data_IF_544164672980
#
_entry.id   IF_544164672980
#
_cell.length_a   1.000
_cell.length_b   1.000
_cell.length_c   1.000
_cell.angle_alpha   90.00
_cell.angle_beta   90.00
_cell.angle_gamma   90.00
#
_symmetry.space_group_name_H-M   'P 1'
#
loop_
_entity.id
_entity.type
_entity.pdbx_description
1 polymer ?
#
# COMPACT_ATOMS: atom_id res chain seq x y z
N UNK A 1 -17.72 0.31 -9.94
CA UNK A 1 -17.96 0.79 -8.98
C UNK A 1 -16.99 1.67 -8.76
N UNK A 2 -17.68 3.07 -8.31
CA UNK A 2 -16.73 4.30 -8.34
C UNK A 2 -15.57 4.27 -7.49
N UNK A 3 -14.35 4.16 -8.26
CA UNK A 3 -12.93 4.50 -7.03
C UNK A 3 -13.21 6.19 -6.48
N UNK A 4 -13.29 6.77 -4.98
CA UNK A 4 -13.24 7.55 -4.82
C UNK A 4 -12.30 8.22 -5.16
N UNK A 5 -12.69 9.54 -5.93
CA UNK A 5 -11.71 10.33 -6.86
C UNK A 5 -10.77 11.49 -5.93
N UNK A 6 -10.80 10.97 -4.58
CA UNK A 6 -10.04 11.62 -3.27
C UNK A 6 -8.77 10.96 -3.12
N UNK A 7 -7.94 12.00 -2.67
CA UNK A 7 -6.94 11.58 -2.03
C UNK A 7 -7.14 11.19 -0.34
N UNK A 8 -6.64 9.86 0.11
CA UNK A 8 -7.72 9.45 1.42
C UNK A 8 -6.48 10.32 2.57
N UNK A 9 -7.48 10.34 3.66
CA UNK A 9 -7.20 11.39 4.80
C UNK A 9 -5.64 11.10 5.09
N UNK A 10 -5.26 10.32 5.16
CA UNK A 10 -4.04 9.08 6.04
C UNK A 10 -2.85 9.78 5.01
N UNK A 11 -2.93 10.69 3.90
CA UNK A 11 -1.96 11.46 3.23
C UNK A 11 -1.89 12.92 3.60
N UNK A 12 -2.36 13.15 4.99
CA UNK A 12 -2.36 14.18 5.18
C UNK A 12 -1.10 14.54 6.04
N UNK A 13 -0.54 13.29 6.55
CA UNK A 13 0.18 12.88 7.17
C UNK A 13 1.69 13.62 6.68
N UNK A 14 2.69 13.24 7.15
CA UNK A 14 4.23 14.29 6.50
C UNK A 14 4.46 12.95 6.17
N UNK A 15 5.28 13.03 4.72
CA UNK A 15 5.66 12.17 3.82
C UNK A 15 6.74 11.03 4.33
N UNK A 16 7.41 11.46 5.15
CA UNK A 16 8.09 10.17 6.12
C UNK A 16 7.08 9.20 6.62
N UNK A 17 6.13 9.19 6.77
CA UNK A 17 4.99 8.45 7.79
C UNK A 17 4.16 7.73 7.12
N UNK A 18 4.15 7.63 5.61
CA UNK A 18 3.12 7.15 4.49
C UNK A 18 4.32 5.40 4.07
N UNK A 19 3.21 4.36 5.30
CA UNK A 19 3.41 3.22 4.72
C UNK A 19 2.92 2.61 4.53
N UNK A 20 2.40 1.45 3.90
CA UNK A 20 1.41 0.76 2.89
C UNK A 20 0.84 0.04 4.53
N UNK A 21 1.78 -0.58 5.87
CA UNK A 21 1.37 -1.73 6.75
C UNK A 21 0.41 -0.89 7.78
N UNK A 22 0.97 0.68 8.08
CA UNK A 22 0.68 1.58 8.96
C UNK A 22 -1.16 1.90 8.20
N UNK A 23 -0.98 2.21 6.75
CA UNK A 23 -2.16 2.32 6.29
C UNK A 23 -3.00 1.42 6.51
N UNK A 24 -2.92 -0.08 6.48
CA UNK A 24 -4.24 -1.42 6.19
C UNK A 24 -4.01 -1.87 7.75
N UNK A 25 -3.69 -0.97 8.81
CA UNK A 25 -3.97 -0.98 10.23
C UNK A 25 -4.85 -0.55 10.91
N UNK A 26 -4.53 0.86 9.86
CA UNK A 26 -5.83 1.94 10.68
C UNK A 26 -6.77 2.23 9.75
N UNK A 27 -7.13 1.62 8.60
CA UNK A 27 -7.48 1.88 8.02
C UNK A 27 -8.81 1.32 8.16
N UNK A 28 -9.32 1.78 9.44
CA UNK A 28 -10.94 1.05 9.59
C UNK A 28 -12.39 1.50 8.89
N UNK A 29 -12.29 2.13 7.60
CA UNK A 29 -13.43 2.56 7.14
C UNK A 29 -13.62 1.29 5.89
N UNK A 30 -12.99 0.75 5.49
CA UNK A 30 -12.42 -0.29 4.34
C UNK A 30 -12.49 -1.40 4.98
N UNK A 31 -13.48 -2.35 4.94
CA UNK A 31 -13.36 -4.20 5.43
C UNK A 31 -12.58 -5.25 4.68
N UNK A 32 -12.37 -4.59 3.47
CA UNK A 32 -11.44 -5.82 2.75
C UNK A 32 -10.34 -5.32 2.62
N UNK A 33 -9.29 -6.23 2.48
CA UNK A 33 -7.72 -5.79 2.43
C UNK A 33 -7.85 -5.18 1.10
N UNK A 34 -8.17 -6.07 0.00
CA UNK A 34 -8.07 -5.84 -0.90
C UNK A 34 -8.47 -4.35 -1.24
N UNK A 35 -9.60 -4.03 -1.04
CA UNK A 35 -10.10 -2.18 -1.45
C UNK A 35 -9.19 -1.76 -0.65
N UNK A 36 -8.44 -1.82 0.68
CA UNK A 36 -7.82 -1.14 1.19
C UNK A 36 -6.06 -0.68 0.52
N UNK A 37 -6.03 -2.12 -0.25
CA UNK A 37 -4.62 -1.50 -0.89
C UNK A 37 -4.97 -0.88 -2.11
N UNK A 38 -6.49 -1.01 -2.85
CA UNK A 38 -6.86 -0.09 -4.03
C UNK A 38 -6.65 0.92 -3.46
N UNK A 39 -7.26 1.29 -2.62
CA UNK A 39 -7.68 2.63 -1.90
C UNK A 39 -6.06 3.06 -1.95
N UNK A 40 -5.65 3.00 -1.33
CA UNK A 40 -4.13 3.00 -1.07
C UNK A 40 -3.54 3.82 -2.45
N UNK A 41 -3.34 2.59 -3.39
CA UNK A 41 -2.47 2.92 -4.66
C UNK A 41 -3.00 4.05 -5.45
N UNK A 42 -4.61 3.97 -5.76
CA UNK A 42 -5.36 5.02 -6.35
C UNK A 42 -4.98 6.75 -5.28
N UNK A 43 -4.64 6.66 -4.02
CA UNK A 43 -4.55 7.68 -3.48
C UNK A 43 -3.00 8.54 -3.69
N UNK A 44 -2.22 7.68 -3.79
CA UNK A 44 -0.78 7.60 -4.22
C UNK A 44 -0.47 7.87 -5.94
N UNK A 45 -1.58 7.47 -6.58
CA UNK A 45 -2.04 8.08 -8.45
C UNK A 45 -2.18 9.48 -8.33
N UNK A 46 -3.03 9.85 -7.43
CA UNK A 46 -3.90 10.78 -7.84
C UNK A 46 -2.97 11.99 -7.10
N UNK A 47 -2.49 11.70 -5.99
CA UNK A 47 -0.93 12.57 -5.35
C UNK A 47 0.11 12.66 -6.43
N UNK A 48 0.42 11.46 -7.01
CA UNK A 48 1.75 11.70 -8.23
C UNK A 48 0.98 12.87 -9.53
N UNK A 49 -0.25 12.58 -9.66
CA UNK A 49 -0.86 13.66 -11.11
C UNK A 49 -1.27 15.10 -10.40
N UNK A 50 -1.84 15.01 -9.42
CA UNK A 50 -2.22 16.32 -9.26
C UNK A 50 -0.98 17.37 -7.75
N UNK A 51 0.02 16.63 -7.23
CA UNK A 51 0.52 17.54 -5.98
C UNK A 51 1.87 17.86 -6.66
N UNK A 52 2.54 18.61 -6.16
CA UNK A 52 3.96 19.02 -6.70
C UNK A 52 5.41 18.63 -5.49
N UNK A 53 6.47 18.95 -6.02
CA UNK A 53 7.07 18.77 -4.80
C UNK A 53 7.88 17.59 -4.27
N UNK A 54 8.06 17.16 -2.80
CA UNK A 54 8.64 16.39 -2.00
C UNK A 54 7.13 14.84 -2.31
N UNK A 55 5.66 15.73 -2.27
CA UNK A 55 4.88 14.52 -1.92
C UNK A 55 4.67 13.62 -3.10
N UNK A 56 4.91 14.58 -4.68
CA UNK A 56 5.11 13.83 -6.14
C UNK A 56 6.05 12.94 -6.24
N UNK A 57 6.99 13.25 -5.28
CA UNK A 57 8.48 12.80 -5.80
C UNK A 57 8.19 11.58 -4.83
N UNK A 58 7.71 11.52 -3.21
CA UNK A 58 7.44 10.28 -2.59
C UNK A 58 6.50 9.24 -3.37
N UNK A 59 5.53 9.57 -4.04
CA UNK A 59 4.30 8.94 -4.22
C UNK A 59 4.65 8.14 -5.81
N UNK A 60 5.66 8.57 -6.28
CA UNK A 60 5.81 8.36 -7.36
C UNK A 60 7.09 6.72 -6.97
N UNK A 61 7.69 7.23 -6.33
CA UNK A 61 8.59 6.59 -5.55
C UNK A 61 7.93 5.13 -4.78
N UNK A 62 6.79 5.09 -4.19
CA UNK A 62 5.97 4.45 -3.80
C UNK A 62 5.20 3.22 -4.79
N UNK A 63 4.90 3.98 -5.39
CA UNK A 63 4.27 3.49 -6.94
C UNK A 63 5.47 2.27 -7.37
N UNK A 64 6.62 3.14 -8.09
CA UNK A 64 7.39 2.36 -8.36
C UNK A 64 8.03 1.32 -7.68
N UNK A 65 8.72 1.29 -6.54
CA UNK A 65 8.51 -0.15 -4.96
C UNK A 65 7.36 -0.84 -5.49
N UNK A 66 6.34 -0.60 -5.12
CA UNK A 66 4.95 -1.76 -5.37
C UNK A 66 5.26 -2.41 -7.00
N UNK A 67 5.47 -1.57 -7.55
CA UNK A 67 5.12 -2.11 -8.92
C UNK A 67 6.44 -3.15 -9.48
N UNK A 68 7.24 -2.66 -8.98
CA UNK A 68 9.13 -3.51 -8.81
C UNK A 68 8.75 -4.42 -7.82
N UNK A 69 7.87 -4.82 -7.01
CA UNK A 69 7.53 -5.35 -5.77
C UNK A 69 6.55 -6.80 -6.82
N UNK A 70 6.11 -6.20 -7.63
CA UNK A 70 4.84 -7.07 -8.22
C UNK A 70 5.71 -8.15 -9.46
N UNK A 71 6.50 -7.00 -9.80
CA UNK A 71 7.45 -7.85 -11.05
C UNK A 71 8.38 -8.06 -11.01
N UNK A 72 8.87 -8.68 -9.23
CA UNK A 72 9.21 -9.67 -9.38
C UNK A 72 8.62 -11.19 -8.88
N UNK A 73 8.60 -12.12 -10.13
CA UNK A 73 7.66 -13.27 -10.28
C UNK A 73 9.08 -13.94 -9.91
N UNK A 74 9.05 -14.94 -8.68
CA UNK A 74 9.37 -16.13 -8.27
C UNK A 74 8.24 -17.12 -8.85
N UNK A 75 8.30 -17.38 -9.85
CA UNK A 75 7.27 -18.28 -10.54
C UNK A 75 6.69 -19.27 -9.29
N UNK A 76 5.47 -18.53 -8.94
CA UNK A 76 4.18 -19.75 -8.64
C UNK A 76 3.36 -19.06 -7.69
N UNK A 77 1.98 -19.28 -8.33
CA UNK A 77 0.67 -19.10 -7.88
C UNK A 77 0.07 -17.34 -7.77
N UNK A 78 -0.91 -17.24 -8.91
CA UNK A 78 -1.32 -15.79 -8.33
C UNK A 78 -3.28 -16.10 -8.24
N UNK A 79 -3.55 -17.68 -7.96
CA UNK A 79 -4.25 -18.36 -7.64
C UNK A 79 -5.00 -18.18 -5.70
N UNK A 80 -4.45 -17.85 -5.37
CA UNK A 80 -4.94 -17.95 -3.98
C UNK A 80 -4.73 -16.16 -3.69
N UNK A 81 -5.93 -15.33 -3.23
CA UNK A 81 -6.06 -14.34 -3.35
C UNK A 81 -5.48 -13.67 -2.08
N UNK A 82 -3.85 -13.58 -1.36
CA UNK A 82 -3.11 -12.87 -0.45
C UNK A 82 -2.45 -12.54 -0.69
N UNK A 83 -2.80 -11.21 -0.84
CA UNK A 83 -2.38 -9.92 -1.03
C UNK A 83 -0.96 -9.90 0.16
N UNK A 84 -1.26 -10.65 1.28
CA UNK A 84 -0.59 -10.21 2.21
C UNK A 84 0.87 -10.75 2.26
N UNK A 85 0.91 -12.01 1.61
CA UNK A 85 1.94 -12.46 1.19
C UNK A 85 3.00 -11.74 0.25
N UNK A 86 2.58 -11.02 -1.21
CA UNK A 86 3.52 -10.21 -1.42
C UNK A 86 4.22 -9.10 -0.86
N UNK A 87 3.13 -8.40 -0.10
CA UNK A 87 3.79 -7.43 0.86
C UNK A 87 4.94 -7.25 1.73
N UNK A 88 4.93 -9.18 2.34
CA UNK A 88 5.35 -9.12 3.72
C UNK A 88 7.23 -9.79 3.15
N UNK A 89 7.63 -9.57 1.65
CA UNK A 89 8.66 -9.52 1.40
C UNK A 89 9.83 -8.75 1.06
N UNK A 90 9.48 -7.86 1.14
CA UNK A 90 10.72 -6.58 1.06
C UNK A 90 10.27 -5.07 1.77
N UNK A 91 10.08 -5.56 2.89
CA UNK A 91 9.77 -4.29 4.13
C UNK A 91 10.83 -4.70 5.25
N UNK A 92 12.42 -3.48 4.60
CA UNK A 92 13.24 -3.88 5.64
C UNK A 92 13.27 -3.13 7.22
N UNK A 93 12.05 -3.06 7.23
CA UNK A 93 11.49 -2.71 8.74
C UNK A 93 10.60 -3.11 9.98
N UNK A 94 10.50 -4.80 9.02
CA UNK A 94 9.65 -5.48 9.99
C UNK A 94 10.36 -6.75 10.50
N UNK A 95 11.04 -5.79 11.43
CA UNK A 95 11.28 -7.34 12.77
C UNK A 95 9.84 -6.95 13.88
N UNK A 96 9.30 -8.39 13.95
CA UNK A 96 8.33 -8.55 14.54
C UNK A 96 6.63 -8.10 15.02
N UNK A 97 6.00 -9.61 13.32
CA UNK A 97 4.77 -9.23 14.03
C UNK A 97 4.71 -11.18 13.92
N UNK A 98 5.08 -11.67 14.41
CA UNK A 98 4.74 -13.27 14.64
C UNK A 98 4.08 -13.30 16.07
N UNK A 99 2.70 -12.85 15.51
CA UNK A 99 1.78 -12.79 17.06
C UNK A 99 0.52 -12.83 16.55
N UNK A 100 -0.48 -13.30 15.60
CA UNK A 100 -1.72 -12.95 15.56
C UNK A 100 -2.16 -14.07 14.28
N UNK A 101 -2.06 -15.17 14.48
CA UNK A 101 -2.95 -16.44 14.17
C UNK A 101 -2.72 -17.80 15.11
N UNK A 102 -4.28 -17.34 15.88
CA UNK A 102 -4.82 -18.76 16.10
C UNK A 102 -6.05 -18.59 15.87
N UNK A 103 -6.45 -19.79 14.66
CA UNK A 103 -7.41 -20.49 14.83
C UNK A 103 -8.52 -19.80 13.88
#
# INVERSE_FOLDING_TARGET
MSTSKTIHEYFGRKVSDWDIVRFLDECTNIESYRQKIECYLSSLELIANTENGQRRKKALELQKLYREASIRPQKQCWDTGDLRACLMFKSPRVKSLRAYWHC
#
